data_IF_889423838735
#
_entry.id   IF_889423838735
#
_cell.length_a   1.000
_cell.length_b   1.000
_cell.length_c   1.000
_cell.angle_alpha   90.00
_cell.angle_beta   90.00
_cell.angle_gamma   90.00
#
_symmetry.space_group_name_H-M   'P 1'
#
loop_
_entity.id
_entity.type
_entity.pdbx_description
1 polymer ?
#
# COMPACT_ATOMS: atom_id res chain seq x y z
N UNK A 1 -16.24 -10.76 1.07
CA UNK A 1 -15.32 -10.10 1.13
C UNK A 1 -14.55 -10.42 1.84
N UNK A 2 -13.22 -10.46 1.57
CA UNK A 2 -11.91 -10.42 2.17
C UNK A 2 -11.23 -9.46 2.87
N UNK A 3 -10.43 -9.69 3.97
CA UNK A 3 -9.75 -8.35 4.40
C UNK A 3 -8.62 -8.95 5.13
N UNK A 4 -7.69 -8.40 4.56
CA UNK A 4 -5.96 -8.31 5.15
C UNK A 4 -5.76 -7.07 5.97
N UNK A 5 -5.57 -7.48 7.55
CA UNK A 5 -5.33 -6.49 8.03
C UNK A 5 -3.56 -6.83 8.58
N UNK A 6 -2.85 -5.79 8.86
CA UNK A 6 -1.72 -6.05 9.27
C UNK A 6 -1.51 -4.52 11.04
N UNK A 7 -1.01 -5.47 12.10
CA UNK A 7 -0.62 -4.62 12.93
C UNK A 7 0.43 -5.11 13.92
N UNK A 8 1.18 -4.87 15.01
CA UNK A 8 2.30 -5.22 15.52
C UNK A 8 3.11 -7.18 15.11
N UNK A 9 1.78 -7.84 15.05
CA UNK A 9 1.85 -8.96 15.41
C UNK A 9 1.51 -9.58 14.07
N UNK A 10 1.80 -9.19 12.77
CA UNK A 10 1.77 -9.94 11.82
C UNK A 10 0.33 -10.29 10.72
N UNK A 11 0.18 -10.79 10.01
CA UNK A 11 -0.83 -10.14 8.73
C UNK A 11 -1.65 -11.70 8.67
N UNK A 12 -3.03 -11.25 9.00
CA UNK A 12 -3.98 -12.30 9.10
C UNK A 12 -4.53 -12.47 8.23
N UNK A 13 -5.40 -13.29 7.64
CA UNK A 13 -6.58 -13.23 6.60
C UNK A 13 -7.77 -14.03 7.44
N UNK A 14 -8.83 -13.37 6.95
CA UNK A 14 -9.91 -13.73 8.13
C UNK A 14 -10.83 -13.21 8.73
N UNK A 15 -11.91 -12.75 8.91
CA UNK A 15 -12.63 -12.20 9.74
C UNK A 15 -12.54 -12.18 11.35
N UNK A 16 -11.90 -11.28 11.68
CA UNK A 16 -12.31 -10.70 13.26
C UNK A 16 -11.47 -10.03 14.10
N UNK A 17 -11.52 -8.82 13.92
CA UNK A 17 -11.07 -8.01 15.20
C UNK A 17 -11.49 -6.62 15.26
N UNK A 18 -11.71 -5.87 16.66
CA UNK A 18 -12.00 -4.74 16.93
C UNK A 18 -10.93 -3.26 16.40
N UNK A 19 -11.34 -2.13 15.90
CA UNK A 19 -10.84 -1.42 15.59
C UNK A 19 -9.74 -0.77 16.92
N UNK A 20 -8.90 -0.72 17.11
CA UNK A 20 -8.15 -0.89 18.11
C UNK A 20 -6.85 0.42 17.70
N UNK A 21 -7.26 1.48 18.10
CA UNK A 21 -6.31 2.85 18.27
C UNK A 21 -5.05 2.64 18.38
N UNK A 22 -4.09 2.34 17.44
CA UNK A 22 -2.90 2.67 16.92
C UNK A 22 -2.46 2.42 15.41
N UNK A 23 -2.91 2.60 14.53
CA UNK A 23 -2.17 2.71 12.72
C UNK A 23 -1.72 1.48 12.91
N UNK A 24 -3.37 0.63 12.17
CA UNK A 24 -3.62 -0.39 11.94
C UNK A 24 -4.01 -0.34 10.60
N UNK A 25 -3.46 -0.98 9.84
CA UNK A 25 -3.63 -0.90 8.20
C UNK A 25 -4.09 -2.19 7.78
N UNK A 26 -5.76 -1.80 6.99
CA UNK A 26 -5.99 -2.85 6.33
C UNK A 26 -6.39 -2.84 4.99
N UNK A 27 -6.41 -3.49 4.08
CA UNK A 27 -6.67 -4.14 2.58
C UNK A 27 -8.15 -4.64 2.63
N UNK A 28 -8.81 -4.45 2.13
CA UNK A 28 -10.03 -4.89 1.93
C UNK A 28 -10.81 -5.41 0.48
N UNK A 29 -11.27 -6.24 -0.29
CA UNK A 29 -11.40 -6.90 -1.31
C UNK A 29 -12.30 -7.65 -1.29
N UNK A 30 -13.13 -7.58 -3.08
CA UNK A 30 -14.57 -8.31 -3.12
C UNK A 30 -13.80 -10.03 -2.76
N UNK A 31 -14.45 -11.12 -2.94
CA UNK A 31 -14.07 -12.47 -3.18
C UNK A 31 -13.89 -12.52 -4.99
N UNK A 32 -14.41 -11.99 -5.31
CA UNK A 32 -13.87 -11.74 -7.44
C UNK A 32 -12.73 -11.80 -7.33
N UNK A 33 -12.25 -11.09 -6.24
CA UNK A 33 -10.87 -10.19 -6.79
C UNK A 33 -9.31 -11.12 -5.93
N UNK A 34 -8.48 -11.78 -6.67
CA UNK A 34 -7.22 -11.99 -6.44
C UNK A 34 -6.26 -11.10 -6.16
N UNK A 35 -5.89 -11.53 -4.81
CA UNK A 35 -5.00 -10.39 -3.92
C UNK A 35 -3.62 -11.24 -3.95
N UNK A 36 -2.53 -10.90 -4.41
CA UNK A 36 -1.49 -11.48 -3.98
C UNK A 36 -0.48 -10.64 -3.69
N UNK A 37 0.17 -11.13 -1.88
CA UNK A 37 1.02 -10.07 -1.29
C UNK A 37 2.40 -10.01 -2.08
N UNK A 38 3.52 -9.18 -2.77
CA UNK A 38 4.39 -9.14 -3.50
C UNK A 38 5.57 -9.07 -1.89
N UNK A 39 5.14 -7.43 -1.58
CA UNK A 39 6.09 -6.83 -1.02
C UNK A 39 5.29 -6.41 0.09
N UNK A 40 5.98 -5.95 1.39
CA UNK A 40 5.44 -5.16 2.56
C UNK A 40 6.66 -4.81 3.64
N UNK A 41 6.60 -3.42 4.07
CA UNK A 41 7.16 -2.71 4.95
C UNK A 41 6.69 -2.09 6.06
N UNK A 42 7.16 -0.97 7.08
CA UNK A 42 6.18 0.18 8.15
C UNK A 42 5.84 0.88 7.16
N UNK A 43 6.51 0.84 5.81
CA UNK A 43 6.50 2.28 5.07
C UNK A 43 5.94 1.56 3.19
N UNK A 44 5.38 0.86 3.08
CA UNK A 44 4.52 0.04 1.91
C UNK A 44 4.30 -0.99 2.58
N UNK A 45 2.79 -1.49 1.70
CA UNK A 45 2.21 -2.71 1.33
C UNK A 45 2.40 -3.15 -0.36
N UNK A 46 2.90 -3.76 -1.02
CA UNK A 46 2.91 -3.90 -2.54
C UNK A 46 1.94 -5.06 -2.71
N UNK A 47 1.06 -5.72 -3.54
CA UNK A 47 0.31 -6.25 -4.14
C UNK A 47 -0.12 -6.31 -5.97
N UNK A 48 0.01 -7.64 -5.95
CA UNK A 48 -0.60 -8.20 -7.20
C UNK A 48 -2.24 -8.18 -7.36
N UNK A 49 -2.66 -7.71 -8.19
CA UNK A 49 -4.38 -8.00 -8.11
C UNK A 49 -4.47 -8.21 -10.01
N UNK A 50 -5.31 -9.36 -9.61
CA UNK A 50 -5.90 -10.37 -10.71
C UNK A 50 -7.50 -10.23 -10.65
N UNK A 51 -8.00 -9.36 -11.13
CA UNK A 51 -9.39 -9.20 -11.25
C UNK A 51 -10.24 -9.85 -12.52
N UNK A 52 -11.12 -10.79 -11.99
CA UNK A 52 -11.41 -11.87 -12.83
C UNK A 52 -12.57 -10.92 -13.93
N UNK A 53 -13.18 -9.88 -13.35
CA UNK A 53 -14.31 -9.23 -13.75
C UNK A 53 -13.81 -8.54 -15.09
N UNK A 54 -12.82 -7.78 -15.04
CA UNK A 54 -11.97 -6.94 -15.86
C UNK A 54 -10.73 -7.66 -16.97
N UNK A 55 -10.77 -9.07 -16.71
CA UNK A 55 -9.42 -9.76 -16.96
C UNK A 55 -8.30 -8.86 -17.22
N UNK A 56 -8.08 -8.14 -15.98
CA UNK A 56 -6.23 -6.94 -16.38
C UNK A 56 -6.16 -7.71 -15.13
N UNK A 57 -4.06 -7.56 -14.92
CA UNK A 57 -3.55 -8.07 -13.82
C UNK A 57 -3.17 -6.88 -13.69
N UNK A 58 -3.23 -6.54 -12.87
CA UNK A 58 -2.62 -4.77 -12.28
C UNK A 58 -2.31 -4.57 -10.81
N UNK A 59 -1.45 -3.82 -10.68
CA UNK A 59 -0.52 -3.83 -9.31
C UNK A 59 -0.77 -2.32 -8.58
N UNK A 60 -1.33 -2.53 -6.98
CA UNK A 60 -1.28 -1.74 -6.35
C UNK A 60 -0.10 -1.84 -5.16
N UNK A 61 0.71 -0.47 -5.13
CA UNK A 61 1.26 -0.27 -3.89
C UNK A 61 0.62 0.98 -3.10
N UNK A 62 0.17 0.89 -1.40
CA UNK A 62 -0.01 1.81 -0.58
C UNK A 62 1.35 1.95 0.01
N UNK A 63 1.59 3.32 0.00
CA UNK A 63 2.72 4.26 0.40
C UNK A 63 2.39 5.16 1.45
N UNK A 64 3.28 4.54 2.69
CA UNK A 64 3.73 5.74 3.62
C UNK A 64 4.94 6.25 3.72
N UNK A 65 5.11 7.65 2.98
CA UNK A 65 6.47 8.20 2.96
C UNK A 65 7.11 8.33 4.28
N UNK A 66 8.19 9.24 4.47
CA UNK A 66 8.88 9.45 6.07
C UNK A 66 8.54 10.51 6.28
N UNK A 67 8.01 11.07 7.49
CA UNK A 67 7.79 12.36 8.13
C UNK A 67 9.21 13.15 8.45
N UNK A 68 10.53 12.43 8.42
CA UNK A 68 11.47 13.43 8.97
C UNK A 68 12.19 13.08 7.52
N UNK A 69 12.77 14.18 7.44
CA UNK A 69 13.59 15.03 5.69
C UNK A 69 14.70 13.71 5.55
N UNK A 70 15.57 13.25 6.17
CA UNK A 70 16.30 12.27 6.90
C UNK A 70 16.05 10.76 5.66
N UNK A 71 14.53 10.18 5.87
CA UNK A 71 13.97 9.18 5.41
C UNK A 71 13.02 9.32 4.36
N UNK A 72 12.68 10.76 3.92
CA UNK A 72 12.70 11.29 2.39
C UNK A 72 12.87 10.47 1.62
N UNK A 73 14.42 10.45 1.22
CA UNK A 73 15.25 9.67 -0.01
C UNK A 73 15.06 8.19 0.22
N UNK A 74 15.17 7.85 0.88
CA UNK A 74 14.90 6.34 1.50
C UNK A 74 13.60 5.87 0.91
N UNK A 75 12.72 6.43 1.41
CA UNK A 75 11.14 6.02 0.79
C UNK A 75 10.80 6.57 -0.44
N UNK A 76 11.55 7.73 -1.14
CA UNK A 76 11.13 7.71 -2.88
C UNK A 76 12.50 6.47 -3.41
N UNK A 77 13.54 6.65 -3.01
CA UNK A 77 14.24 5.17 -3.53
C UNK A 77 13.67 4.00 -3.60
N UNK A 78 12.69 3.98 -2.50
CA UNK A 78 12.22 2.51 -2.44
C UNK A 78 10.92 2.39 -3.62
N UNK A 79 10.20 3.93 -3.66
CA UNK A 79 9.26 3.70 -4.70
C UNK A 79 9.96 3.88 -5.96
N UNK A 80 10.65 4.36 -6.44
CA UNK A 80 11.60 4.33 -7.50
C UNK A 80 12.46 3.06 -8.29
N UNK A 81 12.28 1.98 -6.86
CA UNK A 81 12.59 0.45 -7.40
C UNK A 81 11.68 0.02 -7.32
N UNK A 82 10.41 0.55 -6.66
CA UNK A 82 8.83 -0.58 -6.82
C UNK A 82 8.31 -0.41 -8.44
N UNK A 83 9.15 0.78 -9.08
CA UNK A 83 8.39 1.63 -10.41
C UNK A 83 9.44 0.95 -11.18
N UNK A 84 10.36 0.34 -11.20
CA UNK A 84 11.03 0.04 -12.04
C UNK A 84 10.76 -1.26 -13.04
N UNK A 85 9.74 -2.30 -12.64
CA UNK A 85 9.19 -2.98 -12.70
C UNK A 85 8.22 -3.08 -14.25
N UNK A 86 8.82 -3.13 -15.31
CA UNK A 86 7.80 -3.01 -17.08
C UNK A 86 6.77 -4.10 -16.35
N UNK A 87 5.93 -3.84 -17.02
CA UNK A 87 4.81 -4.39 -17.93
C UNK A 87 3.78 -4.65 -17.16
N UNK A 88 3.35 -3.99 -16.01
CA UNK A 88 2.27 -4.40 -14.98
C UNK A 88 1.49 -2.84 -14.52
N UNK A 89 0.48 -2.66 -15.30
CA UNK A 89 -0.28 -1.59 -14.84
C UNK A 89 -0.67 -0.88 -13.12
N UNK A 90 0.18 -0.10 -13.04
CA UNK A 90 0.69 0.21 -11.45
C UNK A 90 -0.19 1.66 -10.80
N UNK A 91 -1.09 1.21 -9.75
CA UNK A 91 -1.46 2.35 -8.96
C UNK A 91 -0.70 2.77 -7.76
N UNK A 92 -0.56 3.74 -7.32
CA UNK A 92 0.09 4.00 -6.40
C UNK A 92 -0.53 4.78 -5.16
N UNK A 93 -0.85 4.51 -4.15
CA UNK A 93 -1.93 5.45 -3.18
C UNK A 93 -1.24 5.64 -2.16
N UNK A 94 -1.88 6.75 -0.86
CA UNK A 94 -1.09 6.77 0.08
C UNK A 94 -1.01 7.96 0.68
N UNK A 95 0.01 8.36 1.73
CA UNK A 95 0.23 9.33 2.27
C UNK A 95 2.00 9.39 2.41
N UNK A 96 2.23 10.60 0.90
CA UNK A 96 3.76 10.55 0.69
C UNK A 96 4.60 11.03 1.81
N UNK A 97 3.72 12.03 2.99
CA UNK A 97 4.07 12.93 3.39
C UNK A 97 4.95 14.26 3.10
N UNK A 98 4.86 14.16 1.33
CA UNK A 98 5.75 15.43 0.90
C UNK A 98 4.81 16.37 0.51
N UNK A 99 5.57 17.99 0.80
CA UNK A 99 4.41 18.91 0.18
C UNK A 99 4.70 19.42 -1.06
N UNK A 100 3.71 18.69 -1.98
CA UNK A 100 3.91 18.51 -3.45
C UNK A 100 3.59 19.95 -4.05
N UNK A 101 3.10 21.21 -3.35
CA UNK A 101 2.79 22.17 -3.25
C UNK A 101 3.09 22.97 -2.34
N UNK A 102 3.91 24.12 -2.17
CA UNK A 102 4.00 25.14 -1.44
C UNK A 102 2.66 26.16 -1.61
N UNK A 103 1.77 26.24 -1.84
CA UNK A 103 0.50 27.01 -1.24
C UNK A 103 0.39 27.01 -0.23
N UNK A 104 0.44 26.10 0.36
CA UNK A 104 -0.43 26.52 2.04
C UNK A 104 0.71 27.30 2.98
N UNK A 105 0.68 28.73 2.59
CA UNK A 105 1.04 29.37 3.34
C UNK A 105 -0.48 30.47 3.46
N UNK A 106 -0.91 30.27 4.38
CA UNK A 106 -1.39 30.80 5.83
C UNK A 106 -2.34 30.65 6.61
#
# INVERSE_FOLDING_TARGET
MKILSWGVYGALEGFNMPIGTQGELSLGWKEEISISLRSFSNNHIDVDIDDFEIRVKWRLTRFYGALETRGREETWDLLKTLGKQPFTPWLVCGDFNEILYSFKKK
#
